data_IF_400878367527
#
_entry.id   IF_400878367527
#
_cell.length_a   1.000
_cell.length_b   1.000
_cell.length_c   1.000
_cell.angle_alpha   90.00
_cell.angle_beta   90.00
_cell.angle_gamma   90.00
#
_symmetry.space_group_name_H-M   'P 1'
#
loop_
_entity.id
_entity.type
_entity.pdbx_description
1 polymer ?
#
# COMPACT_ATOMS: atom_id res chain seq x y z
N UNK A 1 -15.06 2.31 -9.99
CA UNK A 1 -14.93 2.70 -9.04
C UNK A 1 -14.19 2.00 -8.43
N UNK A 2 -12.66 2.23 -7.87
CA UNK A 2 -11.78 1.25 -7.25
C UNK A 2 -11.48 1.61 -5.64
N UNK A 3 -12.08 0.76 -4.82
CA UNK A 3 -11.35 1.27 -3.60
C UNK A 3 -12.86 2.33 -3.04
N UNK A 4 -12.36 2.56 -1.49
CA UNK A 4 -12.91 3.62 -1.09
C UNK A 4 -13.31 5.07 -1.98
N UNK A 5 -14.26 5.88 -1.46
CA UNK A 5 -14.60 7.02 -2.20
C UNK A 5 -13.57 8.23 -1.61
N UNK A 6 -12.67 8.92 -2.40
CA UNK A 6 -12.48 10.27 -1.71
C UNK A 6 -13.61 10.83 -0.56
N UNK A 7 -13.56 11.08 0.48
CA UNK A 7 -14.51 11.68 0.99
C UNK A 7 -14.65 10.38 2.57
N UNK A 8 -14.69 9.46 1.76
CA UNK A 8 -15.11 8.54 2.65
C UNK A 8 -14.02 7.83 3.96
N UNK A 9 -14.65 7.50 4.83
CA UNK A 9 -14.12 6.57 5.88
C UNK A 9 -13.59 5.41 5.32
N UNK A 10 -12.33 5.09 5.34
CA UNK A 10 -11.50 4.04 4.82
C UNK A 10 -12.16 3.11 6.34
N UNK A 11 -12.34 1.66 5.51
CA UNK A 11 -12.63 0.42 6.61
C UNK A 11 -11.53 0.34 8.04
N UNK A 12 -11.66 -0.12 8.56
CA UNK A 12 -10.80 -0.95 9.77
C UNK A 12 -10.11 -1.98 9.20
N UNK A 13 -8.55 -2.17 9.77
CA UNK A 13 -7.68 -2.81 8.66
C UNK A 13 -6.63 -3.36 10.15
N UNK A 14 -6.31 -4.83 10.34
CA UNK A 14 -4.91 -4.99 10.77
C UNK A 14 -4.39 -5.64 9.66
N UNK A 15 -3.17 -5.13 9.46
CA UNK A 15 -1.78 -5.77 8.85
C UNK A 15 -0.41 -6.10 9.58
N UNK A 16 0.21 -6.98 9.26
CA UNK A 16 1.26 -7.45 10.29
C UNK A 16 2.55 -6.99 9.92
N UNK A 17 3.67 -6.66 10.64
CA UNK A 17 4.53 -6.47 10.25
C UNK A 17 5.67 -7.53 9.82
N UNK A 18 6.93 -7.15 9.41
CA UNK A 18 8.06 -8.77 8.56
C UNK A 18 8.24 -9.52 10.13
N UNK A 19 7.87 -9.06 11.16
CA UNK A 19 7.98 -9.65 12.42
C UNK A 19 7.08 -10.37 12.85
N UNK A 20 5.58 -9.79 12.08
CA UNK A 20 4.77 -10.70 12.48
C UNK A 20 3.71 -9.40 13.51
N UNK A 21 3.96 -8.96 13.74
CA UNK A 21 3.48 -8.31 14.48
C UNK A 21 2.50 -7.67 14.13
N UNK A 22 0.90 -7.32 14.81
CA UNK A 22 0.09 -6.96 14.01
C UNK A 22 0.09 -5.15 13.85
N UNK A 23 -0.36 -4.18 13.11
CA UNK A 23 -0.86 -2.75 12.86
C UNK A 23 -1.96 -2.73 12.15
N UNK A 24 -2.72 -1.12 12.79
CA UNK A 24 -3.62 -0.58 12.36
C UNK A 24 -3.07 0.46 11.61
N UNK A 25 -4.07 1.43 11.27
CA UNK A 25 -4.11 2.80 10.46
C UNK A 25 -3.55 3.65 11.63
N UNK A 26 -4.08 3.38 12.70
CA UNK A 26 -3.05 4.17 13.98
C UNK A 26 -2.09 4.24 14.09
N UNK A 27 -1.75 2.99 14.16
CA UNK A 27 0.00 2.21 14.34
C UNK A 27 0.97 2.55 13.44
N UNK A 28 0.57 3.09 12.42
CA UNK A 28 1.31 3.10 10.95
C UNK A 28 1.24 4.76 10.07
N UNK A 29 -0.03 5.70 10.81
CA UNK A 29 -0.56 6.91 10.36
C UNK A 29 1.02 7.67 10.84
N UNK A 30 1.42 8.67 10.58
CA UNK A 30 2.59 10.09 10.79
C UNK A 30 1.41 11.21 11.26
N UNK A 31 1.75 12.06 11.49
CA UNK A 31 1.13 13.19 12.25
C UNK A 31 -0.20 13.83 11.50
N UNK A 32 -0.48 13.72 9.90
CA UNK A 32 -1.84 13.79 9.15
C UNK A 32 -2.21 12.48 8.69
N UNK A 33 -1.90 11.41 8.43
CA UNK A 33 -2.06 10.00 7.70
C UNK A 33 -0.96 9.41 7.22
N UNK A 34 -1.51 7.94 7.02
CA UNK A 34 -0.99 7.58 5.94
C UNK A 34 -0.54 7.09 4.22
N UNK A 35 0.33 7.49 3.87
CA UNK A 35 0.01 6.79 2.69
C UNK A 35 0.03 5.21 2.41
N UNK A 36 -0.87 4.70 1.99
CA UNK A 36 -1.56 2.87 1.81
C UNK A 36 -0.80 2.87 0.44
N UNK A 37 0.01 1.94 0.23
CA UNK A 37 0.12 1.74 -1.52
C UNK A 37 0.14 -0.29 -1.47
N UNK A 38 -0.86 -0.64 -1.84
CA UNK A 38 -1.42 -1.84 -2.17
C UNK A 38 -1.36 -2.21 -3.72
N UNK A 39 -0.18 -3.32 -3.42
CA UNK A 39 0.78 -4.16 -4.51
C UNK A 39 0.43 -5.52 -4.40
N UNK A 40 0.64 -6.19 -5.31
CA UNK A 40 -0.30 -7.40 -6.06
C UNK A 40 1.34 -8.47 -5.29
N UNK A 41 2.29 -7.93 -5.65
CA UNK A 41 3.18 -8.81 -4.70
C UNK A 41 4.81 -8.24 -4.65
N UNK A 42 5.67 -8.60 -3.77
CA UNK A 42 6.88 -8.10 -4.06
C UNK A 42 8.27 -9.36 -4.13
N UNK A 43 7.49 -10.57 -4.54
CA UNK A 43 8.18 -11.87 -4.65
C UNK A 43 7.75 -11.62 -6.29
N UNK A 44 6.84 -11.96 -6.59
CA UNK A 44 6.70 -12.58 -8.49
C UNK A 44 6.31 -11.28 -9.45
N UNK A 45 5.91 -10.69 -8.66
CA UNK A 45 5.51 -8.89 -9.45
C UNK A 45 6.73 -8.23 -10.09
N UNK A 46 6.83 -8.02 -10.92
CA UNK A 46 8.66 -7.07 -11.41
C UNK A 46 7.74 -5.56 -11.21
N UNK A 47 6.24 -5.16 -11.52
CA UNK A 47 5.87 -4.00 -11.61
C UNK A 47 5.60 -3.32 -10.49
N UNK A 48 5.31 -4.39 -9.49
CA UNK A 48 5.40 -3.91 -7.71
C UNK A 48 6.63 -4.02 -7.58
N UNK A 49 7.84 -4.13 -8.18
CA UNK A 49 9.18 -4.56 -7.12
C UNK A 49 9.14 -2.92 -7.26
N UNK A 50 9.94 -3.09 -8.80
CA UNK A 50 10.13 -1.36 -9.36
C UNK A 50 9.21 -0.17 -8.67
N UNK A 51 7.89 -0.25 -8.60
CA UNK A 51 7.45 0.88 -7.75
C UNK A 51 8.16 0.49 -6.12
N UNK A 52 7.77 -0.19 -5.94
CA UNK A 52 8.17 -0.16 -3.98
C UNK A 52 9.82 0.38 -3.87
N UNK A 53 11.03 -0.02 -4.89
CA UNK A 53 12.27 0.74 -4.87
C UNK A 53 12.40 1.67 -5.32
N UNK A 54 11.43 2.47 -6.21
CA UNK A 54 10.75 3.74 -6.55
C UNK A 54 10.51 4.82 -5.84
N UNK A 55 8.94 4.33 -4.63
CA UNK A 55 9.24 4.67 -3.74
C UNK A 55 9.72 5.12 -2.19
N UNK A 56 11.05 3.99 -2.69
CA UNK A 56 12.12 4.68 -1.23
C UNK A 56 12.58 5.99 -1.45
N UNK A 57 12.87 6.46 -2.93
CA UNK A 57 13.14 7.52 -2.66
C UNK A 57 12.62 8.44 -2.45
N UNK A 58 11.60 8.69 -2.62
CA UNK A 58 10.40 9.82 -1.48
C UNK A 58 10.29 9.31 -0.43
N UNK A 59 10.02 8.11 0.16
CA UNK A 59 9.37 7.56 1.77
C UNK A 59 9.84 8.30 2.73
N UNK A 60 11.08 8.61 2.82
CA UNK A 60 11.74 10.15 4.00
C UNK A 60 10.92 11.66 3.60
N UNK A 61 10.93 12.06 2.48
CA UNK A 61 10.04 13.05 1.94
C UNK A 61 8.57 12.96 2.43
N UNK A 62 8.36 11.45 2.66
CA UNK A 62 6.54 11.51 2.73
C UNK A 62 6.08 11.45 4.48
N UNK A 63 7.38 10.83 4.76
CA UNK A 63 7.30 11.11 6.10
C UNK A 63 7.82 11.83 6.78
N UNK A 64 8.16 13.25 7.06
CA UNK A 64 8.76 14.58 6.88
C UNK A 64 7.66 15.71 6.68
N UNK A 65 6.78 15.12 5.92
CA UNK A 65 5.64 15.67 5.34
C UNK A 65 3.92 15.40 6.06
N UNK A 66 4.27 13.98 7.41
CA UNK A 66 3.46 13.22 8.09
C UNK A 66 2.36 12.73 7.49
N UNK A 67 3.10 12.08 6.41
CA UNK A 67 1.64 11.22 5.63
C UNK A 67 3.54 9.71 5.40
N UNK A 68 4.00 9.08 6.22
CA UNK A 68 5.05 8.44 5.98
C UNK A 68 4.09 7.07 4.92
N UNK A 69 4.52 5.78 4.62
CA UNK A 69 4.50 4.88 3.35
C UNK A 69 4.50 3.53 4.26
N UNK A 70 3.18 3.45 3.95
CA UNK A 70 2.73 1.57 4.92
C UNK A 70 2.28 0.99 3.03
N UNK A 71 3.70 0.27 2.85
CA UNK A 71 2.98 -0.96 1.30
C UNK A 71 2.50 -2.47 1.49
N UNK A 72 1.72 -2.65 1.35
CA UNK A 72 0.70 -3.93 1.81
C UNK A 72 0.34 -4.50 0.29
N UNK A 73 0.49 -5.92 0.63
CA UNK A 73 0.45 -7.18 -0.20
C UNK A 73 -0.24 -8.63 0.68
N UNK A 74 -0.24 -9.31 -0.33
CA UNK A 74 -0.56 -10.71 0.85
C UNK A 74 0.12 -11.85 1.03
N UNK A 75 1.67 -11.00 0.76
CA UNK A 75 2.68 -11.77 0.86
C UNK A 75 3.07 -12.31 2.70
N UNK A 76 3.64 -13.41 3.16
CA UNK A 76 4.19 -13.70 3.86
C UNK A 76 4.92 -12.61 4.76
N UNK A 77 5.09 -12.55 5.72
CA UNK A 77 6.00 -11.44 6.77
C UNK A 77 7.56 -11.91 6.04
N UNK A 78 7.69 -13.16 5.80
CA UNK A 78 9.11 -13.31 5.50
C UNK A 78 9.26 -13.50 4.13
N UNK A 79 8.63 -13.45 3.39
CA UNK A 79 9.07 -12.83 1.71
C UNK A 79 9.24 -11.22 1.82
N UNK A 80 8.44 -10.23 2.72
CA UNK A 80 8.53 -9.21 2.95
C UNK A 80 10.05 -8.68 3.52
N UNK A 81 10.35 -9.39 4.37
CA UNK A 81 11.30 -9.05 5.51
C UNK A 81 13.15 -9.17 4.08
N UNK A 82 12.60 -10.64 3.46
CA UNK A 82 13.66 -10.49 2.56
C UNK A 82 13.81 -9.65 1.39
N UNK A 83 12.55 -9.07 0.94
CA UNK A 83 12.51 -7.79 -0.03
C UNK A 83 13.18 -6.83 0.64
N UNK A 84 12.66 -6.20 1.76
CA UNK A 84 13.14 -5.56 2.25
C UNK A 84 14.92 -5.29 2.99
N UNK A 85 14.72 -5.96 2.73
CA UNK A 85 16.56 -6.08 3.46
C UNK A 85 17.55 -5.99 2.04
N UNK A 86 17.09 -7.06 0.93
CA UNK A 86 17.77 -7.20 -0.54
C UNK A 86 17.70 -5.84 -1.24
N UNK A 87 16.60 -5.00 -0.52
CA UNK A 87 16.26 -3.94 -1.64
C UNK A 87 16.67 -2.30 -0.68
N UNK A 88 17.16 -2.45 0.41
CA UNK A 88 17.20 -1.19 1.46
C UNK A 88 16.29 -0.56 1.02
N UNK A 89 14.77 -0.93 1.66
CA UNK A 89 13.98 -0.34 1.78
C UNK A 89 13.83 0.50 3.19
N UNK A 90 13.33 1.57 3.33
CA UNK A 90 13.33 1.82 4.40
C UNK A 90 12.04 2.93 5.15
N UNK A 91 10.83 2.01 4.26
CA UNK A 91 9.79 2.29 5.00
C UNK A 91 8.87 0.84 5.05
N UNK A 92 7.89 1.08 5.29
CA UNK A 92 6.85 -0.02 6.19
C UNK A 92 6.56 -0.80 4.83
N UNK A 93 6.97 -1.93 5.12
CA UNK A 93 5.97 -3.12 4.14
C UNK A 93 5.35 -4.03 5.27
N UNK A 94 4.57 -4.42 4.58
CA UNK A 94 2.99 -5.38 5.32
C UNK A 94 2.23 -6.35 5.20
N UNK A 95 2.39 -7.22 5.60
CA UNK A 95 1.70 -8.34 5.39
C UNK A 95 -0.02 -8.44 5.88
N UNK A 96 -0.55 -9.04 4.57
CA UNK A 96 -1.97 -8.73 4.79
C UNK A 96 -2.42 -10.20 4.28
N UNK A 97 -1.53 -11.37 5.06
CA UNK A 97 -2.39 -12.85 4.51
C UNK A 97 -3.21 -12.96 4.26
N UNK A 98 -3.96 -13.64 3.51
CA UNK A 98 -5.80 -14.16 3.69
C UNK A 98 -6.32 -13.48 3.34
N UNK A 99 -5.65 -12.00 2.94
CA UNK A 99 -6.16 -10.71 1.90
C UNK A 99 -7.48 -9.81 2.45
N UNK A 100 -7.28 -9.69 3.95
CA UNK A 100 -8.43 -9.23 4.87
C UNK A 100 -8.37 -8.01 4.50
N UNK A 101 -7.19 -7.01 4.68
CA UNK A 101 -7.81 -6.00 4.87
C UNK A 101 -7.49 -5.30 2.71
N UNK A 102 -6.95 -6.47 2.08
CA UNK A 102 -7.32 -6.29 0.68
C UNK A 102 -9.13 -6.15 0.51
N UNK A 103 -9.95 -7.27 0.69
CA UNK A 103 -11.34 -7.45 0.50
C UNK A 103 -11.89 -6.18 1.68
N UNK A 104 -11.46 -5.86 2.40
CA UNK A 104 -11.87 -5.04 3.43
C UNK A 104 -12.16 -3.73 2.45
N UNK A 105 -11.32 -3.21 1.96
CA UNK A 105 -11.39 -2.11 1.00
C UNK A 105 -11.60 -2.11 -0.53
N UNK A 106 -12.41 -3.27 -0.54
CA UNK A 106 -12.78 -3.64 -2.14
C UNK A 106 -11.66 -3.26 -3.21
N UNK A 107 -10.37 -4.04 -2.98
CA UNK A 107 -9.28 -4.00 -3.89
C UNK A 107 -9.20 -5.36 -4.56
N UNK A 108 -10.30 -6.27 -4.12
CA UNK A 108 -9.67 -7.82 -4.47
C UNK A 108 -9.37 -7.89 -6.27
N UNK A 109 -8.74 -8.29 -7.25
CA UNK A 109 -8.69 -9.15 -8.14
C UNK A 109 -9.91 -10.06 -8.42
N UNK A 110 -11.12 -9.76 -8.74
CA UNK A 110 -11.93 -11.16 -8.48
C UNK A 110 -11.65 -12.13 -10.01
N UNK A 111 -11.35 -11.27 -11.28
CA UNK A 111 -10.56 -12.33 -12.25
C UNK A 111 -9.70 -12.94 -11.75
N UNK A 112 -9.08 -12.93 -10.72
CA UNK A 112 -7.68 -13.90 -10.16
C UNK A 112 -8.53 -14.85 -9.67
N UNK A 113 -9.57 -15.28 -8.77
CA UNK A 113 -10.11 -15.94 -8.14
C UNK A 113 -10.48 -17.28 -8.81
N UNK A 114 -8.97 -18.33 -7.79
CA UNK A 114 -9.21 -19.78 -8.51
C UNK A 114 -8.12 -19.83 -9.32
N UNK A 115 -7.22 -19.11 -9.07
CA UNK A 115 -6.06 -18.75 -10.40
C UNK A 115 -5.10 -19.25 -9.80
N UNK A 116 -4.60 -19.75 -8.85
CA UNK A 116 -3.16 -20.44 -7.99
C UNK A 116 -2.85 -19.13 -7.56
N UNK A 117 -1.42 -18.61 -7.49
CA UNK A 117 -0.70 -17.50 -6.27
C UNK A 117 -1.61 -16.41 -6.71
N UNK A 118 -2.30 -16.08 -8.10
CA UNK A 118 -2.95 -14.83 -8.03
C UNK A 118 -3.87 -14.59 -7.72
N UNK A 119 -4.58 -15.82 -6.79
CA UNK A 119 -6.09 -15.43 -6.23
C UNK A 119 -5.55 -14.79 -4.92
N UNK A 120 -6.46 -13.58 -4.40
CA UNK A 120 -5.97 -12.99 -3.35
C UNK A 120 -5.55 -11.38 -3.91
N UNK A 121 -4.81 -11.37 -4.61
CA UNK A 121 -4.30 -10.12 -5.08
C UNK A 121 -5.30 -8.84 -5.46
N UNK A 122 -5.00 -7.59 -4.89
CA UNK A 122 -5.50 -6.50 -5.04
C UNK A 122 -5.31 -5.80 -6.70
N UNK A 123 -6.15 -5.03 -6.76
CA UNK A 123 -5.82 -3.94 -8.16
C UNK A 123 -5.07 -3.01 -7.18
N UNK A 124 -4.01 -3.09 -8.22
CA UNK A 124 -2.93 -1.77 -7.27
C UNK A 124 -3.35 -0.34 -7.03
N UNK A 125 -2.96 0.22 -6.07
CA UNK A 125 -3.92 1.46 -5.53
C UNK A 125 -3.01 2.40 -4.56
N UNK A 126 -2.66 3.52 -4.77
CA UNK A 126 -1.84 4.44 -3.49
C UNK A 126 -3.18 5.25 -3.02
N UNK A 127 -3.75 4.97 -1.64
CA UNK A 127 -4.81 5.96 -0.87
C UNK A 127 -4.04 6.59 0.13
N UNK A 128 -4.28 7.71 0.27
CA UNK A 128 -3.72 8.66 1.37
C UNK A 128 -5.20 8.86 2.44
N UNK A 129 -4.91 8.51 3.20
CA UNK A 129 -5.85 8.10 4.46
C UNK A 129 -5.18 9.24 5.78
N UNK A 130 -6.24 10.44 6.05
CA UNK A 130 -5.95 10.53 7.53
C UNK A 130 -5.83 9.99 8.41
N UNK A 131 -5.62 10.60 9.46
CA UNK A 131 -5.32 9.48 10.68
C UNK A 131 -6.70 9.34 11.39
N UNK A 132 -7.79 10.67 10.81
CA UNK A 132 -9.29 10.36 11.41
C UNK A 132 -10.08 8.84 10.52
N UNK A 133 -9.11 8.42 9.09
CA UNK A 133 -10.03 7.49 8.61
C UNK A 133 -10.13 8.21 7.37
N UNK A 134 -10.52 9.76 7.12
CA UNK A 134 -11.07 9.62 5.91
C UNK A 134 -10.05 9.71 4.67
N UNK A 135 -10.28 9.56 3.05
CA UNK A 135 -9.70 9.15 2.24
C UNK A 135 -9.61 10.31 1.94
N UNK A 136 -8.06 11.19 1.40
CA UNK A 136 -7.87 12.18 0.91
C UNK A 136 -7.93 12.17 -0.54
N UNK A 137 -7.31 11.28 -0.84
CA UNK A 137 -6.82 11.42 -2.33
C UNK A 137 -6.60 9.85 -2.55
N UNK A 138 -6.91 9.67 -4.01
CA UNK A 138 -6.37 7.96 -4.44
C UNK A 138 -5.65 7.88 -5.82
N UNK A 139 -4.82 7.26 -6.42
CA UNK A 139 -4.27 7.31 -7.48
C UNK A 139 -4.32 5.67 -8.03
N UNK A 140 -4.21 5.11 -9.04
CA UNK A 140 -4.58 3.97 -10.04
C UNK A 140 -4.15 4.33 -11.07
N UNK A 141 -4.00 3.48 -12.11
CA UNK A 141 -3.77 3.03 -13.63
C UNK A 141 -4.99 2.10 -13.25
N UNK A 142 -5.43 1.57 -14.86
CA UNK A 142 -6.45 0.93 -15.46
C UNK A 142 -5.35 -0.17 -15.36
N UNK A 143 -4.44 -0.38 -16.07
CA UNK A 143 -3.42 -1.63 -16.22
C UNK A 143 -2.67 -1.67 -15.24
N UNK A 144 -2.04 -3.08 -14.69
CA UNK A 144 -1.90 -3.65 -13.45
C UNK A 144 0.02 -3.12 -13.80
N UNK A 145 0.32 -2.89 -15.07
CA UNK A 145 1.89 -2.61 -15.22
C UNK A 145 2.04 -1.29 -15.22
N UNK A 146 1.19 -0.23 -14.84
CA UNK A 146 1.55 1.16 -14.73
C UNK A 146 1.43 1.26 -13.20
N UNK A 147 2.05 2.38 -12.99
CA UNK A 147 2.07 2.84 -11.37
C UNK A 147 1.85 4.26 -11.51
N UNK A 148 1.23 4.91 -10.90
CA UNK A 148 1.76 6.31 -10.11
C UNK A 148 3.31 6.47 -10.25
N UNK A 149 3.80 7.71 -10.67
CA UNK A 149 5.03 8.09 -10.45
C UNK A 149 5.13 8.27 -9.06
N UNK A 150 6.45 8.45 -8.53
CA UNK A 150 7.11 9.22 -7.33
C UNK A 150 6.67 10.59 -7.34
N UNK A 151 6.71 11.15 -8.67
CA UNK A 151 6.61 12.49 -9.13
C UNK A 151 4.91 13.14 -8.50
N UNK A 152 4.59 12.03 -8.85
CA UNK A 152 2.35 12.06 -9.10
C UNK A 152 2.52 12.01 -7.59
N UNK A 153 2.77 10.97 -6.67
CA UNK A 153 2.59 11.23 -5.61
C UNK A 153 2.99 11.93 -4.88
N UNK A 154 4.05 12.78 -5.09
CA UNK A 154 4.60 13.75 -4.44
C UNK A 154 3.64 14.96 -4.99
N UNK A 155 3.50 15.41 -5.65
CA UNK A 155 2.26 16.15 -6.10
C UNK A 155 1.20 16.53 -5.13
N UNK A 156 0.78 14.82 -5.71
CA UNK A 156 -0.71 14.62 -4.72
C UNK A 156 -0.78 15.35 -3.27
N UNK A 157 0.17 14.69 -2.34
CA UNK A 157 0.48 15.25 -0.87
C UNK A 157 0.43 15.79 -1.16
N UNK A 158 1.55 17.14 -1.49
CA UNK A 158 1.58 18.54 -1.70
C UNK A 158 0.09 19.23 -1.75
N UNK A 159 -0.69 18.46 -2.01
CA UNK A 159 -2.01 19.42 -2.23
C UNK A 159 -2.53 19.08 -0.98
N UNK A 160 -2.71 18.00 -0.01
CA UNK A 160 -3.15 17.41 1.01
C UNK A 160 -3.48 18.36 2.13
N UNK A 161 -4.35 18.94 3.59
CA UNK A 161 -3.54 19.16 4.41
C UNK A 161 -3.90 18.69 5.50
#
# INVERSE_FOLDING_TARGET
ELGPKVGAKAPPFTIATTGGEARNLQSVAGDKGATLVFVRSADWCPFCKLQLKSLNEIAGDLDAMGWPVTAISYDSPAVLDTFTKANGISYKLMSDTGSKAIDAFGLRNAAMNGKARFEGIPHPIILFVARDGTVKAKLYEEAYQKRPTSEVVMQTVRTLK
#
